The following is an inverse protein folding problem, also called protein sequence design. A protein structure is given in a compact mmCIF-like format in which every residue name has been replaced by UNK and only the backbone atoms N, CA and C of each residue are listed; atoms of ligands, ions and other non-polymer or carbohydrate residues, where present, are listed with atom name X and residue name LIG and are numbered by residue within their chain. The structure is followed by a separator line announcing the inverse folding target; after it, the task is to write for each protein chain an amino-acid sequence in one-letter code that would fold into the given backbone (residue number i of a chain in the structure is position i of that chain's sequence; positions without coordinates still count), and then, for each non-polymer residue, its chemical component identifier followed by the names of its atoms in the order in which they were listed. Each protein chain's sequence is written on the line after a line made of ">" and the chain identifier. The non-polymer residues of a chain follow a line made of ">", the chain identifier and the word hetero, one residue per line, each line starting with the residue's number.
data_IF_441642153630
#
_entry.id   IF_441642153630
#
_cell.length_a   1.000
_cell.length_b   1.000
_cell.length_c   1.000
_cell.angle_alpha   90.00
_cell.angle_beta   90.00
_cell.angle_gamma   90.00
#
_symmetry.space_group_name_H-M   'P 1'
#
loop_
_entity.id
_entity.type
_entity.pdbx_description
1 polymer ?
#
# COMPACT_ATOMS: atom_id res chain seq x y z
N UNK A 1 -0.06 -18.31 -15.19
CA UNK A 1 -0.25 -17.25 -14.06
C UNK A 1 -0.83 -17.97 -12.49
N UNK A 2 0.13 -18.48 -11.63
CA UNK A 2 0.50 -19.32 -10.41
C UNK A 2 -0.23 -18.40 -9.33
N UNK A 3 -1.92 -18.99 -9.16
CA UNK A 3 -2.67 -18.79 -8.12
C UNK A 3 -2.08 -18.99 -6.56
N UNK A 4 -0.95 -19.37 -7.05
CA UNK A 4 -0.29 -19.43 -5.49
C UNK A 4 0.35 -18.49 -4.44
N UNK A 5 0.58 -17.87 -5.36
CA UNK A 5 1.45 -16.40 -4.76
C UNK A 5 0.60 -15.23 -4.67
N UNK A 6 -1.00 -15.30 -4.45
CA UNK A 6 -2.01 -14.46 -4.48
C UNK A 6 -2.73 -14.35 -2.77
N UNK A 7 -1.85 -15.48 -1.82
CA UNK A 7 -2.92 -15.50 -0.97
C UNK A 7 -2.40 -14.77 0.20
N UNK A 8 -1.15 -14.41 0.43
CA UNK A 8 -1.57 -13.65 1.27
C UNK A 8 -1.11 -12.15 1.69
N UNK A 9 -0.97 -11.35 0.34
CA UNK A 9 -0.74 -10.17 0.02
C UNK A 9 -2.17 -9.11 0.31
N UNK A 10 -1.53 -8.55 1.55
CA UNK A 10 -2.96 -7.74 2.17
C UNK A 10 -3.41 -6.56 1.89
N UNK A 11 -2.40 -6.00 0.50
CA UNK A 11 -2.81 -5.51 -0.18
C UNK A 11 -2.33 -5.40 -1.33
N UNK A 12 -2.64 -4.56 -2.37
CA UNK A 12 -2.49 -4.92 -3.65
C UNK A 12 -0.80 -4.43 -3.83
N UNK A 13 0.11 -5.47 -4.56
CA UNK A 13 1.67 -4.82 -4.51
C UNK A 13 1.90 -3.37 -5.52
N UNK A 14 2.85 -2.98 -4.80
CA UNK A 14 3.49 -1.89 -5.82
C UNK A 14 4.03 -2.29 -6.77
N UNK A 15 4.74 -1.38 -8.14
CA UNK A 15 4.19 -0.04 -7.96
C UNK A 15 2.77 0.38 -8.29
N UNK A 16 3.06 1.95 -7.87
CA UNK A 16 1.53 2.46 -8.27
C UNK A 16 1.57 3.54 -8.75
N UNK A 17 0.69 4.08 -9.80
CA UNK A 17 1.05 5.39 -10.74
C UNK A 17 0.12 6.04 -10.97
N UNK A 18 -0.08 7.73 -10.65
CA UNK A 18 -0.93 8.40 -11.31
C UNK A 18 -1.27 8.01 -12.81
N UNK A 19 -2.90 7.62 -12.20
CA UNK A 19 -3.16 7.53 -13.83
C UNK A 19 -3.33 8.63 -14.84
N UNK A 20 -4.24 8.13 -15.90
CA UNK A 20 -4.58 8.96 -16.73
C UNK A 20 -5.72 10.13 -17.00
N UNK A 21 -6.78 9.56 -16.04
CA UNK A 21 -7.31 11.07 -15.35
C UNK A 21 -6.45 11.30 -14.10
N UNK A 22 -6.18 12.64 -13.88
CA UNK A 22 -4.84 13.02 -13.29
C UNK A 22 -6.01 13.27 -11.57
N UNK A 23 -6.67 12.25 -10.88
CA UNK A 23 -7.42 12.34 -9.93
C UNK A 23 -6.96 10.46 -9.42
N UNK A 24 -6.66 9.91 -10.16
CA UNK A 24 -6.75 8.39 -9.78
C UNK A 24 -5.24 7.96 -9.35
N UNK A 25 -5.03 6.69 -8.93
CA UNK A 25 -3.83 6.20 -8.46
C UNK A 25 -3.84 4.55 -8.90
N UNK A 26 -3.41 3.89 -10.41
CA UNK A 26 -3.60 2.44 -10.41
C UNK A 26 -2.20 1.68 -10.40
N UNK A 27 -2.42 0.53 -9.86
CA UNK A 27 -1.56 -0.69 -9.82
C UNK A 27 -1.43 -0.79 -11.68
N UNK A 28 -0.38 -1.74 -11.44
CA UNK A 28 0.27 -2.70 -12.93
C UNK A 28 -0.50 -3.85 -12.81
N UNK A 29 -0.72 -4.30 -11.93
CA UNK A 29 -1.39 -5.59 -11.58
C UNK A 29 -3.15 -5.43 -11.13
N UNK A 30 -3.87 -6.31 -11.43
CA UNK A 30 -5.18 -6.43 -11.13
C UNK A 30 -5.52 -6.23 -9.57
N UNK A 31 -6.22 -5.04 -9.19
CA UNK A 31 -6.27 -4.85 -7.72
C UNK A 31 -7.54 -6.01 -7.71
N UNK A 32 -7.81 -6.70 -6.14
CA UNK A 32 -8.72 -7.58 -6.05
C UNK A 32 -10.03 -7.11 -5.63
N UNK A 33 -10.93 -7.12 -6.08
CA UNK A 33 -12.25 -6.20 -6.04
C UNK A 33 -13.00 -7.09 -5.19
N UNK A 34 -13.61 -6.77 -4.62
CA UNK A 34 -15.08 -7.33 -3.78
C UNK A 34 -16.03 -7.59 -4.89
N UNK A 35 -16.48 -7.00 -6.07
CA UNK A 35 -17.22 -7.11 -6.68
C UNK A 35 -17.26 -7.09 -8.24
N UNK A 36 -17.57 -7.72 -9.30
CA UNK A 36 -17.04 -7.44 -10.58
C UNK A 36 -17.51 -6.86 -11.53
N UNK A 37 -18.80 -5.65 -11.11
CA UNK A 37 -18.68 -4.14 -11.68
C UNK A 37 -18.17 -3.55 -11.19
N UNK A 38 -17.06 -3.00 -10.61
CA UNK A 38 -16.12 -2.00 -10.42
C UNK A 38 -14.89 -2.66 -11.19
N UNK A 39 -14.46 -4.05 -11.43
CA UNK A 39 -13.89 -4.50 -12.54
C UNK A 39 -14.75 -3.94 -13.34
N UNK A 40 -15.07 -4.02 -14.39
CA UNK A 40 -16.17 -3.86 -15.89
C UNK A 40 -15.71 -2.44 -15.84
N UNK A 41 -15.82 -1.39 -14.72
CA UNK A 41 -15.98 -0.45 -14.98
C UNK A 41 -14.22 0.63 -15.18
N UNK A 42 -13.57 0.15 -14.18
CA UNK A 42 -12.42 0.56 -13.67
C UNK A 42 -11.29 0.13 -14.34
N UNK A 43 -11.27 -1.47 -15.21
CA UNK A 43 -10.65 -2.15 -15.75
C UNK A 43 -9.95 -3.17 -14.78
N UNK A 44 -9.81 -2.93 -13.49
CA UNK A 44 -9.19 -3.73 -12.55
C UNK A 44 -7.96 -3.56 -12.24
N UNK A 45 -7.75 -2.38 -12.55
CA UNK A 45 -6.45 -1.56 -11.77
C UNK A 45 -6.20 -0.31 -10.95
N UNK A 46 -7.73 0.00 -10.69
CA UNK A 46 -7.83 1.04 -9.91
C UNK A 46 -7.32 0.95 -8.23
N UNK A 47 -6.92 1.81 -7.76
CA UNK A 47 -6.41 1.52 -6.48
C UNK A 47 -7.43 2.60 -5.45
N UNK A 48 -7.01 4.25 -6.24
CA UNK A 48 -8.41 5.18 -5.37
C UNK A 48 -8.40 5.97 -6.89
N UNK A 49 -9.47 6.99 -6.66
CA UNK A 49 -9.82 8.00 -7.60
C UNK A 49 -10.69 8.79 -6.88
N UNK A 50 -11.16 10.10 -7.18
CA UNK A 50 -11.26 11.37 -7.28
C UNK A 50 -10.27 11.73 -6.16
N UNK A 51 -9.55 11.16 -6.02
CA UNK A 51 -8.05 12.15 -5.36
C UNK A 51 -7.77 13.38 -4.66
N UNK A 52 -7.72 14.42 -4.21
CA UNK A 52 -6.74 15.56 -4.58
C UNK A 52 -5.37 15.45 -4.80
N UNK A 53 -5.43 16.84 -5.80
CA UNK A 53 -4.12 16.55 -6.70
C UNK A 53 -3.05 16.55 -5.45
N UNK A 54 -2.75 17.01 -4.20
CA UNK A 54 -1.85 16.75 -3.54
C UNK A 54 -1.70 15.70 -2.64
N UNK A 55 -2.59 14.89 -2.75
CA UNK A 55 -2.91 13.34 -2.15
C UNK A 55 -2.22 12.79 -2.93
N UNK A 56 -2.53 12.33 -4.23
CA UNK A 56 -2.13 11.55 -5.39
C UNK A 56 -0.93 11.02 -5.31
N UNK A 57 0.43 12.28 -5.08
CA UNK A 57 2.25 11.21 -4.74
C UNK A 57 1.98 10.37 -3.77
N UNK A 58 1.75 11.18 -2.52
CA UNK A 58 1.60 10.73 -1.54
C UNK A 58 0.58 8.59 -1.26
N UNK A 59 -0.12 8.66 -2.02
CA UNK A 59 -1.46 6.89 -2.25
C UNK A 59 -0.08 6.14 -2.90
N UNK A 60 0.02 6.97 -4.17
CA UNK A 60 1.49 5.90 -5.36
C UNK A 60 2.41 5.57 -4.37
N UNK A 61 3.15 6.32 -3.67
CA UNK A 61 4.46 6.16 -2.85
C UNK A 61 3.94 5.25 -1.65
N UNK A 62 2.87 4.83 -1.48
CA UNK A 62 2.36 4.33 -0.10
C UNK A 62 3.22 2.35 -0.25
N UNK A 63 3.33 1.78 -1.28
CA UNK A 63 4.35 0.49 -1.25
C UNK A 63 5.24 0.84 -0.61
N UNK A 64 6.00 1.76 -0.94
CA UNK A 64 7.25 2.44 -1.06
C UNK A 64 7.92 2.44 0.05
N UNK A 65 7.01 3.74 0.86
CA UNK A 65 6.90 3.68 1.98
C UNK A 65 6.61 2.69 3.62
N UNK A 66 5.73 1.92 2.74
CA UNK A 66 5.30 0.37 3.70
C UNK A 66 7.20 0.28 3.68
N UNK A 67 7.46 -0.39 2.57
CA UNK A 67 8.63 -1.40 2.31
C UNK A 67 9.95 -0.33 3.60
N UNK A 68 9.69 0.57 2.94
CA UNK A 68 11.22 1.34 3.59
C UNK A 68 11.32 1.49 5.29
N UNK A 69 9.60 1.27 5.14
CA UNK A 69 9.31 2.18 7.06
C UNK A 69 9.89 0.47 7.52
N UNK A 70 9.14 -0.72 6.96
CA UNK A 70 9.38 -1.95 7.17
C UNK A 70 11.16 -2.27 7.19
N UNK A 71 11.91 -2.24 6.70
CA UNK A 71 13.63 -1.97 6.78
C UNK A 71 14.45 -0.59 7.89
N UNK A 72 13.59 0.37 7.73
CA UNK A 72 14.02 0.74 8.72
C UNK A 72 14.26 -0.12 10.08
N UNK A 73 13.03 -0.34 10.76
CA UNK A 73 13.03 -1.41 11.75
C UNK A 73 13.43 -3.02 11.80
N UNK A 74 13.73 -3.03 10.79
CA UNK A 74 14.39 -4.48 10.24
C UNK A 74 16.35 -4.35 10.64
N UNK A 75 16.30 -2.93 10.36
CA UNK A 75 18.35 -2.86 10.34
C UNK A 75 18.88 -3.23 11.82
N UNK A 76 19.62 -4.50 11.44
CA UNK A 76 20.26 -4.86 12.99
C UNK A 76 21.36 -3.69 13.37
N UNK A 77 21.17 -3.06 14.40
CA UNK A 77 22.27 -2.33 14.88
C UNK A 77 21.43 -0.71 15.53
N UNK A 78 20.40 -0.85 14.54
CA UNK A 78 20.27 0.95 14.86
C UNK A 78 19.36 -0.06 16.58
N UNK A 79 19.98 0.80 17.38
CA UNK A 79 19.36 1.01 19.29
C UNK A 79 18.70 1.32 19.21
N UNK A 80 17.13 1.15 19.14
CA UNK A 80 15.88 1.63 19.11
C UNK A 80 15.45 0.85 20.25
N UNK A 81 15.62 1.56 20.98
CA UNK A 81 14.52 1.22 22.86
C UNK A 81 13.87 0.80 22.20
N UNK A 82 13.27 -0.69 23.29
CA UNK A 82 11.68 -1.13 23.27
C UNK A 82 10.91 -0.14 23.33
N UNK A 83 11.14 1.14 24.02
CA UNK A 83 10.09 2.42 24.45
C UNK A 83 10.49 3.68 23.70
N UNK A 84 11.24 3.07 22.70
CA UNK A 84 11.31 4.37 21.33
C UNK A 84 9.82 4.67 20.48
N UNK A 85 9.39 5.74 21.29
CA UNK A 85 7.90 6.22 20.78
C UNK A 85 7.97 6.29 19.53
N UNK A 86 9.19 6.79 18.56
CA UNK A 86 9.21 6.85 16.96
C UNK A 86 9.39 5.39 16.68
N UNK A 87 10.10 5.11 16.78
CA UNK A 87 9.63 3.16 16.73
C UNK A 87 8.91 2.25 16.74
N UNK A 88 7.61 2.63 17.99
CA UNK A 88 6.35 2.30 18.10
C UNK A 88 5.49 3.02 16.79
N UNK A 89 5.17 4.30 17.33
CA UNK A 89 5.04 5.07 16.16
C UNK A 89 4.86 3.93 14.47
N UNK A 90 5.98 3.96 14.12
CA UNK A 90 6.33 3.57 12.86
C UNK A 90 5.39 2.08 12.75
N UNK A 91 5.49 1.01 13.96
CA UNK A 91 5.13 0.00 14.05
C UNK A 91 3.51 -0.47 14.30
N UNK A 92 2.79 0.50 14.69
CA UNK A 92 1.92 0.84 14.61
C UNK A 92 1.32 1.41 13.50
N UNK A 93 1.57 2.22 12.57
CA UNK A 93 1.33 2.39 11.40
C UNK A 93 1.62 1.75 10.13
N UNK A 94 2.53 0.77 10.68
CA UNK A 94 2.82 -0.94 9.74
C UNK A 94 1.20 -1.89 9.93
N UNK A 95 1.14 -1.75 11.57
CA UNK A 95 0.08 -2.62 11.62
C UNK A 95 -1.44 -2.26 11.16
N UNK A 96 -1.26 -1.12 11.47
CA UNK A 96 -2.57 -0.24 10.17
C UNK A 96 -2.53 -0.64 9.11
N UNK A 97 -1.43 -0.13 8.18
CA UNK A 97 -1.10 -0.41 6.94
C UNK A 97 -1.83 -1.91 6.28
N UNK A 98 -1.27 -2.67 7.25
CA UNK A 98 -1.43 -4.39 7.00
C UNK A 98 -2.45 -4.64 7.66
N UNK A 99 -3.27 -3.98 8.08
CA UNK A 99 -4.49 -4.80 8.51
C UNK A 99 -4.54 -5.62 9.81
N UNK A 100 -3.28 -5.50 10.28
CA UNK A 100 -2.90 -6.37 11.32
C UNK A 100 -3.82 -5.97 13.05
N UNK A 101 -4.43 -4.19 13.31
CA UNK A 101 -5.02 -3.58 13.94
C UNK A 101 -6.07 -3.41 13.80
N UNK A 102 -7.48 -4.33 13.84
CA UNK A 102 -8.93 -3.63 13.94
C UNK A 102 -9.13 -2.91 14.96
#
# INVERSE_FOLDING_TARGET
>A
MNLEKDMDCKHTPGPWRIGKPSDSVVADVPAAYADDENHKHYGGYLIAESVSRQNLVLIAAAPELLEALEEVLAKKGACWHPTDAVAQKARAAISKATGQTA
#
